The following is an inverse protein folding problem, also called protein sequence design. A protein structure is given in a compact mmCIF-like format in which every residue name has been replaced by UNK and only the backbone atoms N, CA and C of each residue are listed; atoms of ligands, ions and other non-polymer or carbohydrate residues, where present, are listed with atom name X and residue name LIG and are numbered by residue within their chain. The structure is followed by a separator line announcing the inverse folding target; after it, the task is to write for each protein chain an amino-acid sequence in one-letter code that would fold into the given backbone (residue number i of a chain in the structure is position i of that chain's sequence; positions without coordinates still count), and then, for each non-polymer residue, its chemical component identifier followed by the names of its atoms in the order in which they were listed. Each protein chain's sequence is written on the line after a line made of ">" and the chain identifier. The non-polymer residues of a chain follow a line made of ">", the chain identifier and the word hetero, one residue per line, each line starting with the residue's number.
data_IF_551761837191
#
_entry.id   IF_551761837191
#
_cell.length_a   1.000
_cell.length_b   1.000
_cell.length_c   1.000
_cell.angle_alpha   90.00
_cell.angle_beta   90.00
_cell.angle_gamma   90.00
#
_symmetry.space_group_name_H-M   'P 1'
#
loop_
_entity.id
_entity.type
_entity.pdbx_description
1 polymer ?
#
# COMPACT_ATOMS: atom_id res chain seq x y z
N UNK A 1 -2.31 -7.95 -29.75
CA UNK A 1 -1.28 -7.04 -29.45
C UNK A 1 -1.76 -6.39 -28.11
N UNK A 2 -0.92 -7.17 -26.61
CA UNK A 2 -1.09 -6.60 -25.29
C UNK A 2 -0.13 -4.84 -25.86
N UNK A 3 -0.55 -4.05 -25.94
CA UNK A 3 0.39 -2.74 -25.09
C UNK A 3 -0.13 -2.68 -24.45
N UNK A 4 0.14 -3.08 -23.01
CA UNK A 4 0.09 -2.19 -22.00
C UNK A 4 1.59 -1.16 -21.62
N UNK A 5 0.65 -0.18 -22.15
CA UNK A 5 2.17 1.08 -21.74
C UNK A 5 2.56 1.07 -20.04
N UNK A 6 3.80 0.62 -20.44
CA UNK A 6 4.84 0.69 -19.23
C UNK A 6 3.53 1.60 -17.48
N UNK A 7 3.72 2.63 -17.90
CA UNK A 7 2.94 3.56 -17.15
C UNK A 7 1.55 2.80 -16.47
N UNK A 8 0.96 2.09 -17.56
CA UNK A 8 -0.70 1.41 -16.95
C UNK A 8 -0.25 0.62 -16.05
N UNK A 9 0.83 -0.45 -16.29
CA UNK A 9 1.17 -1.24 -15.47
C UNK A 9 1.69 -0.64 -14.09
N UNK A 10 2.59 -0.02 -14.19
CA UNK A 10 2.94 0.49 -12.81
C UNK A 10 1.99 1.39 -12.04
N UNK A 11 1.13 1.83 -12.78
CA UNK A 11 -0.02 2.45 -12.02
C UNK A 11 -1.04 1.19 -11.37
N UNK A 12 -1.14 0.52 -11.98
CA UNK A 12 -2.06 -0.85 -11.54
C UNK A 12 -1.22 -1.81 -10.74
N UNK A 13 -0.10 -1.67 -10.27
CA UNK A 13 0.85 -2.25 -9.30
C UNK A 13 1.03 -1.15 -8.24
N UNK A 14 0.73 -0.16 -8.28
CA UNK A 14 0.95 0.73 -7.11
C UNK A 14 -0.85 0.85 -6.49
N UNK A 15 -1.91 0.67 -7.12
CA UNK A 15 -3.21 0.81 -7.07
C UNK A 15 -3.55 -0.55 -6.04
N UNK A 16 -2.94 -1.71 -6.66
CA UNK A 16 -3.72 -3.08 -6.38
C UNK A 16 -2.29 -3.24 -4.61
N UNK A 17 -1.07 -2.44 -5.08
CA UNK A 17 -0.62 -2.09 -3.32
C UNK A 17 -0.79 -1.73 -2.32
N UNK A 18 -1.21 -0.34 -2.60
CA UNK A 18 -2.36 0.67 -1.78
C UNK A 18 -3.51 0.09 -1.38
N UNK A 19 -4.65 -0.46 -1.92
CA UNK A 19 -5.78 -1.18 -1.77
C UNK A 19 -5.19 -2.36 -0.88
N UNK A 20 -4.68 -3.28 -0.80
CA UNK A 20 -4.27 -4.34 0.10
C UNK A 20 -3.47 -3.88 1.57
N UNK A 21 -3.20 -2.98 1.41
CA UNK A 21 -2.42 -2.37 2.52
C UNK A 21 -3.32 -1.20 3.66
N UNK A 22 -4.25 -0.44 2.82
CA UNK A 22 -5.37 -0.07 3.19
C UNK A 22 -6.55 -1.01 3.85
N UNK A 23 -6.44 -2.13 3.15
CA UNK A 23 -7.55 -3.14 3.93
C UNK A 23 -7.12 -3.60 5.29
N UNK A 24 -5.52 -3.74 5.39
CA UNK A 24 -4.57 -4.29 6.10
C UNK A 24 -4.77 -3.52 7.66
N UNK A 25 -4.59 -2.11 7.46
CA UNK A 25 -4.42 -1.10 8.04
C UNK A 25 -5.87 -1.04 9.15
N UNK A 26 -6.77 -0.73 8.30
CA UNK A 26 -7.95 -0.47 9.12
C UNK A 26 -8.58 -1.89 9.52
N UNK A 27 -8.00 -3.08 9.20
CA UNK A 27 -8.16 -4.14 9.72
C UNK A 27 -7.15 -3.94 11.28
N UNK A 28 -6.19 -3.85 11.30
CA UNK A 28 -4.92 -3.70 12.11
C UNK A 28 -5.83 -2.56 13.16
N UNK A 29 -6.43 -1.70 12.83
CA UNK A 29 -6.79 -0.09 13.56
C UNK A 29 -8.45 -0.59 14.30
N UNK A 30 -9.40 -1.70 13.58
CA UNK A 30 -10.39 -2.50 14.71
C UNK A 30 -9.81 -3.09 15.39
N UNK A 31 -8.50 -4.05 15.23
CA UNK A 31 -7.83 -4.94 16.28
C UNK A 31 -7.35 -3.66 17.24
N UNK A 32 -7.23 -2.59 17.34
CA UNK A 32 -6.57 -1.86 18.50
C UNK A 32 -7.97 -0.93 18.78
N UNK A 33 -8.64 -1.27 18.48
CA UNK A 33 -9.54 -0.98 19.63
C UNK A 33 -10.51 0.44 18.83
N UNK A 34 -9.46 1.33 17.98
CA UNK A 34 -9.97 2.16 17.18
C UNK A 34 -10.86 1.85 15.63
N UNK A 35 -12.09 1.44 15.85
CA UNK A 35 -12.67 0.89 14.68
C UNK A 35 -12.79 2.56 13.23
N UNK A 36 -12.35 2.04 12.23
CA UNK A 36 -13.14 3.05 11.22
C UNK A 36 -14.32 3.04 10.68
N UNK A 37 -15.31 3.93 10.48
CA UNK A 37 -16.55 3.92 9.73
C UNK A 37 -16.02 3.47 8.12
N UNK A 38 -16.88 2.36 8.24
CA UNK A 38 -16.99 1.47 6.51
C UNK A 38 -17.62 2.29 5.30
N UNK A 39 -18.24 2.80 6.19
CA UNK A 39 -19.08 4.04 5.04
C UNK A 39 -18.11 5.21 4.49
N UNK A 40 -16.67 5.32 5.43
CA UNK A 40 -16.11 6.31 5.16
C UNK A 40 -14.69 5.58 4.44
N UNK A 41 -14.48 4.39 3.68
CA UNK A 41 -13.74 3.47 3.18
C UNK A 41 -14.20 3.85 1.47
N UNK A 42 -15.25 3.71 1.38
CA UNK A 42 -15.42 4.40 -0.47
C UNK A 42 -14.74 5.67 -0.60
N UNK A 43 -14.53 6.60 0.52
CA UNK A 43 -14.02 7.82 -0.01
C UNK A 43 -11.95 7.64 -0.01
N UNK A 44 -11.88 6.69 0.19
CA UNK A 44 -10.21 6.49 0.59
C UNK A 44 -9.81 6.15 -1.46
N UNK A 45 -8.60 7.08 -1.71
CA UNK A 45 -8.53 6.87 -3.20
C UNK A 45 -7.47 6.42 -2.71
N UNK A 46 -6.83 4.90 -3.57
CA UNK A 46 -5.84 4.34 -3.20
C UNK A 46 -4.54 4.85 -4.69
N UNK A 47 -5.02 6.07 -4.91
CA UNK A 47 -4.21 6.95 -5.58
C UNK A 47 -3.60 8.22 -4.93
N UNK A 48 -3.38 8.02 -3.44
CA UNK A 48 -2.77 8.92 -2.80
C UNK A 48 -1.16 9.53 -2.97
N UNK A 49 -1.44 10.11 -4.12
CA UNK A 49 -0.21 10.56 -4.81
C UNK A 49 0.84 11.34 -3.93
N UNK A 50 0.68 12.38 -2.60
CA UNK A 50 1.76 12.41 -1.61
C UNK A 50 2.85 11.79 -1.60
N UNK A 51 2.93 10.26 -1.65
CA UNK A 51 4.06 9.28 -0.86
C UNK A 51 4.38 8.99 -2.17
N UNK A 52 4.28 9.14 -3.20
CA UNK A 52 4.75 8.18 -4.37
C UNK A 52 5.82 8.97 -5.63
N UNK A 53 7.18 8.83 -5.38
CA UNK A 53 7.99 9.34 -6.04
C UNK A 53 8.28 8.57 -7.45
N UNK A 54 7.68 8.73 -8.34
CA UNK A 54 7.91 7.90 -9.62
C UNK A 54 9.48 8.36 -10.28
N UNK A 55 10.39 9.44 -9.85
CA UNK A 55 11.83 9.42 -10.26
C UNK A 55 12.44 9.64 -9.15
N UNK A 56 13.26 8.53 -9.08
CA UNK A 56 14.47 8.81 -7.83
C UNK A 56 15.00 7.59 -7.60
N UNK A 57 16.40 7.57 -7.38
CA UNK A 57 17.08 6.82 -7.11
C UNK A 57 16.85 5.45 -5.80
N UNK A 58 16.51 4.84 -6.15
CA UNK A 58 15.67 3.70 -4.87
C UNK A 58 16.75 2.73 -4.15
N UNK A 59 17.69 2.82 -3.37
CA UNK A 59 18.77 1.50 -2.71
C UNK A 59 17.26 0.93 -1.99
N UNK A 60 16.87 -0.47 -2.50
CA UNK A 60 16.58 -1.51 -1.90
C UNK A 60 17.73 -2.33 -0.91
N UNK A 61 17.97 -2.14 0.38
CA UNK A 61 18.79 -2.86 1.17
C UNK A 61 17.62 -4.09 0.99
N UNK A 62 18.56 -5.45 1.22
CA UNK A 62 18.00 -6.52 0.78
C UNK A 62 17.11 -6.56 2.40
N UNK A 63 15.66 -6.46 2.46
CA UNK A 63 14.70 -6.51 3.47
C UNK A 63 14.32 -7.96 3.17
N UNK A 64 14.95 -8.40 5.00
CA UNK A 64 14.28 -9.72 5.24
C UNK A 64 13.41 -10.61 4.05
N UNK A 65 13.80 -11.54 2.74
CA UNK A 65 13.02 -11.89 1.93
C UNK A 65 11.49 -12.23 2.50
N UNK A 66 11.08 -11.90 2.24
CA UNK A 66 9.38 -11.95 2.81
C UNK A 66 9.11 -13.24 1.93
N UNK A 67 8.22 -14.32 3.08
CA UNK A 67 7.73 -15.35 2.54
C UNK A 67 7.08 -15.14 1.63
N UNK A 68 6.76 -16.29 0.62
CA UNK A 68 5.81 -16.24 -0.34
C UNK A 68 3.94 -15.98 0.34
N UNK A 69 3.44 -14.80 -0.10
CA UNK A 69 2.10 -14.38 0.64
C UNK A 69 2.17 -14.00 1.96
N UNK A 70 3.26 -13.07 2.37
CA UNK A 70 3.52 -12.29 3.61
C UNK A 70 3.15 -11.23 3.37
N UNK A 71 2.96 -10.32 4.24
CA UNK A 71 2.56 -9.11 3.88
C UNK A 71 3.65 -8.41 4.83
N UNK A 72 4.38 -7.26 4.66
CA UNK A 72 5.64 -6.66 5.33
C UNK A 72 4.15 -6.06 6.64
N UNK A 73 5.26 -5.84 7.49
CA UNK A 73 4.04 -5.53 8.99
C UNK A 73 3.98 -4.24 8.34
N UNK A 74 2.91 -3.33 9.30
CA UNK A 74 2.05 -1.95 9.32
C UNK A 74 3.05 -1.39 10.10
N UNK A 75 3.31 -0.30 9.67
CA UNK A 75 4.34 0.89 10.54
C UNK A 75 3.12 1.45 11.65
N UNK A 76 3.95 0.94 13.14
CA UNK A 76 3.14 1.64 13.87
C UNK A 76 3.21 2.96 14.69
N UNK A 77 2.06 3.89 14.88
CA UNK A 77 2.22 5.44 14.30
C UNK A 77 3.23 5.42 16.01
N UNK A 78 4.13 6.31 15.87
CA UNK A 78 5.48 6.43 17.21
C UNK A 78 6.32 5.68 16.81
N UNK A 79 7.05 5.10 15.57
CA UNK A 79 8.22 5.03 15.38
C UNK A 79 8.88 5.70 14.43
N UNK A 80 9.74 5.82 14.30
CA UNK A 80 10.28 6.30 12.62
C UNK A 80 10.59 5.21 11.76
#
# INVERSE_FOLDING_TARGET
>A
RYRASGLNLVTAAIVLWNTVYLERATQGLVEAGKPVDGELLQFLSPLGWEHINLTGDYVWRQSRRLEDGKFRPLRMPGKP
#
